data_IF_194195083179
#
_entry.id   IF_194195083179
#
_cell.length_a   1.000
_cell.length_b   1.000
_cell.length_c   1.000
_cell.angle_alpha   90.00
_cell.angle_beta   90.00
_cell.angle_gamma   90.00
#
_symmetry.space_group_name_H-M   'P 1'
#
loop_
_entity.id
_entity.type
_entity.pdbx_description
1 polymer ?
#
# COMPACT_ATOMS: atom_id res chain seq x y z
N UNK A 1 1.53 15.66 -5.85
CA UNK A 1 3.49 15.67 -4.91
C UNK A 1 2.69 17.02 -4.25
N UNK A 2 2.78 18.09 -4.29
CA UNK A 2 2.88 19.05 -3.08
C UNK A 2 1.75 18.61 -1.93
N UNK A 3 0.51 18.50 -2.20
CA UNK A 3 -0.37 18.37 -0.93
C UNK A 3 0.19 17.16 -0.50
N UNK A 4 0.71 15.89 -0.55
CA UNK A 4 1.07 14.30 -0.12
C UNK A 4 2.21 14.66 1.14
N UNK A 5 3.29 15.27 -0.27
CA UNK A 5 4.44 15.73 0.61
C UNK A 5 4.84 16.60 1.87
N UNK A 6 3.84 17.22 1.47
CA UNK A 6 3.77 18.70 2.78
C UNK A 6 3.14 17.81 3.88
N UNK A 7 1.92 16.62 3.38
CA UNK A 7 1.37 16.43 5.27
C UNK A 7 2.48 15.71 5.19
N UNK A 8 2.95 14.49 4.68
CA UNK A 8 4.14 14.00 5.47
C UNK A 8 5.16 14.66 5.87
N UNK A 9 5.75 16.06 5.40
CA UNK A 9 7.00 16.36 6.29
C UNK A 9 5.80 17.22 7.42
N UNK A 10 4.89 17.73 7.79
CA UNK A 10 4.45 18.25 8.47
C UNK A 10 4.27 16.93 10.20
N UNK A 11 3.35 15.92 8.92
CA UNK A 11 3.42 15.02 10.30
C UNK A 11 4.27 14.43 11.37
N UNK A 12 5.92 14.26 10.25
CA UNK A 12 6.74 14.23 10.72
C UNK A 12 7.21 15.18 11.85
N UNK A 13 7.08 16.57 11.08
CA UNK A 13 7.70 17.37 12.26
C UNK A 13 7.12 17.69 13.55
N UNK A 14 5.45 17.33 13.08
CA UNK A 14 5.02 17.06 14.97
C UNK A 14 5.18 16.28 16.03
N UNK A 15 5.81 15.16 14.89
CA UNK A 15 5.85 14.00 15.71
C UNK A 15 7.06 14.12 16.50
N UNK A 16 8.16 14.62 15.36
CA UNK A 16 9.78 15.28 16.15
C UNK A 16 9.08 16.80 17.63
N UNK A 17 8.31 17.44 17.67
CA UNK A 17 8.04 18.24 17.93
C UNK A 17 7.12 17.94 19.48
N UNK A 18 6.22 16.88 19.39
CA UNK A 18 5.84 15.83 20.41
C UNK A 18 6.71 15.30 21.10
N UNK A 19 7.83 14.77 20.59
CA UNK A 19 8.89 13.93 21.15
C UNK A 19 9.81 15.19 22.24
N UNK A 20 10.08 16.20 21.74
CA UNK A 20 11.10 17.02 22.29
C UNK A 20 11.00 17.37 23.64
N UNK A 21 9.83 17.84 24.17
CA UNK A 21 9.40 17.57 25.55
C UNK A 21 10.10 16.33 26.67
N UNK A 22 9.89 15.63 25.97
CA UNK A 22 9.88 13.92 26.33
C UNK A 22 12.06 13.65 26.32
N UNK A 23 12.11 14.27 25.14
CA UNK A 23 13.92 14.14 24.95
C UNK A 23 14.45 14.87 25.73
N UNK A 24 14.07 16.31 26.53
CA UNK A 24 14.75 17.21 27.07
C UNK A 24 14.54 17.59 28.35
N UNK A 25 14.77 16.07 29.06
CA UNK A 25 14.84 16.11 30.55
C UNK A 25 14.13 17.15 31.86
N UNK A 26 13.17 17.32 31.28
CA UNK A 26 12.54 18.83 31.74
C UNK A 26 11.89 17.98 33.28
N UNK A 27 12.78 18.18 34.41
CA UNK A 27 12.38 17.71 35.47
C UNK A 27 10.98 18.61 36.05
N UNK A 28 9.91 17.72 36.34
CA UNK A 28 8.48 18.55 36.95
C UNK A 28 7.39 17.39 37.21
N UNK A 29 7.01 17.29 37.94
CA UNK A 29 6.05 16.35 38.48
C UNK A 29 5.79 14.96 37.76
N UNK A 30 6.44 14.59 36.68
CA UNK A 30 6.34 13.21 35.54
C UNK A 30 7.01 11.82 36.50
N UNK A 31 7.73 12.21 37.26
CA UNK A 31 8.88 11.18 38.24
C UNK A 31 7.98 10.39 38.77
N UNK A 32 6.38 10.90 39.24
CA UNK A 32 5.57 9.98 40.02
C UNK A 32 4.67 9.23 38.82
N UNK A 33 4.38 9.50 37.31
CA UNK A 33 3.82 8.86 36.54
C UNK A 33 5.05 7.36 36.39
N UNK A 34 4.94 6.11 36.11
CA UNK A 34 5.29 4.95 35.92
C UNK A 34 5.29 4.85 34.54
N UNK A 35 6.12 4.39 33.52
CA UNK A 35 6.30 4.12 32.31
C UNK A 35 6.14 5.00 31.46
N UNK A 36 6.47 6.34 31.75
CA UNK A 36 7.13 7.39 30.44
C UNK A 36 8.42 6.97 29.64
N UNK A 37 9.22 6.60 30.70
CA UNK A 37 10.62 5.83 30.24
C UNK A 37 10.95 4.99 29.04
N UNK A 38 10.29 4.28 29.36
CA UNK A 38 10.33 2.96 27.94
C UNK A 38 9.76 3.57 26.74
N UNK A 39 8.78 4.58 26.61
CA UNK A 39 8.34 4.86 25.30
C UNK A 39 9.18 5.55 24.76
N UNK A 40 10.30 6.47 24.98
CA UNK A 40 11.01 6.93 25.12
C UNK A 40 12.35 6.20 24.15
N UNK A 41 12.69 5.46 24.39
CA UNK A 41 13.38 4.52 23.45
C UNK A 41 13.16 3.56 22.47
N UNK A 42 11.63 3.23 22.56
CA UNK A 42 10.94 3.13 21.83
C UNK A 42 10.70 3.87 20.29
N UNK A 43 10.41 5.08 20.96
CA UNK A 43 10.30 5.97 19.24
C UNK A 43 11.87 6.29 18.92
N UNK A 44 12.74 6.60 19.62
CA UNK A 44 14.08 6.74 18.98
C UNK A 44 14.29 5.16 18.24
N UNK A 45 14.11 4.23 18.92
CA UNK A 45 14.55 2.85 18.23
C UNK A 45 13.91 2.66 16.92
N UNK A 46 13.08 3.18 16.88
CA UNK A 46 11.53 2.55 15.90
C UNK A 46 12.20 3.69 14.94
N UNK A 47 12.15 5.19 15.22
CA UNK A 47 13.02 5.79 14.23
C UNK A 47 14.01 5.63 13.24
N UNK A 48 14.94 4.80 13.90
CA UNK A 48 16.43 4.24 13.53
C UNK A 48 15.99 2.91 12.53
N UNK A 49 14.86 2.61 12.92
CA UNK A 49 14.92 1.11 12.37
C UNK A 49 13.58 1.31 11.55
N UNK A 50 13.33 2.48 10.82
CA UNK A 50 12.51 3.48 9.73
C UNK A 50 11.18 2.94 10.32
N UNK A 51 10.38 2.94 11.41
CA UNK A 51 9.36 2.67 12.02
C UNK A 51 8.64 3.60 12.38
N UNK A 52 7.59 3.51 13.49
CA UNK A 52 6.86 4.93 14.20
C UNK A 52 6.83 6.14 13.61
N UNK A 53 6.37 6.69 14.41
CA UNK A 53 5.45 8.18 13.62
C UNK A 53 7.30 9.30 13.09
N UNK A 54 8.40 8.94 13.73
CA UNK A 54 9.87 9.56 13.22
C UNK A 54 10.50 8.58 11.84
N UNK A 55 10.34 7.53 11.52
CA UNK A 55 10.97 6.52 11.13
C UNK A 55 10.40 5.77 10.11
N UNK A 56 9.30 5.71 9.92
CA UNK A 56 8.31 4.83 9.16
C UNK A 56 8.39 5.88 7.73
N UNK A 57 7.54 5.03 6.71
CA UNK A 57 7.93 5.87 5.45
C UNK A 57 6.35 6.31 5.10
N UNK A 58 6.22 7.45 4.51
CA UNK A 58 4.80 7.81 4.86
C UNK A 58 3.59 7.54 4.06
N UNK A 59 2.40 7.83 4.91
CA UNK A 59 1.45 7.34 4.28
C UNK A 59 0.22 8.79 3.55
N UNK A 60 -0.39 8.32 2.69
CA UNK A 60 -1.02 9.29 1.78
C UNK A 60 -2.33 8.89 1.85
N UNK A 61 -2.97 8.87 3.34
CA UNK A 61 -4.27 8.67 3.43
C UNK A 61 -5.24 9.82 3.20
N UNK A 62 -4.54 10.89 3.36
CA UNK A 62 -5.57 12.14 2.66
C UNK A 62 -4.60 12.60 0.94
N UNK A 63 -4.46 11.87 -0.07
CA UNK A 63 -4.39 12.33 -0.87
C UNK A 63 -5.16 12.84 -1.65
N UNK A 64 -5.34 13.74 -2.47
CA UNK A 64 -6.16 14.35 -3.49
C UNK A 64 -6.15 13.04 -4.46
N UNK A 65 -5.02 12.16 -4.79
CA UNK A 65 -5.44 11.17 -5.49
C UNK A 65 -5.59 9.99 -5.07
N UNK A 66 -6.41 10.21 -3.49
CA UNK A 66 -7.00 8.79 -3.11
C UNK A 66 -8.71 8.81 -4.42
N UNK A 67 -9.09 7.21 -4.99
CA UNK A 67 -10.28 7.41 -5.07
C UNK A 67 -11.40 7.23 -4.77
N UNK A 68 -12.43 8.22 -4.95
CA UNK A 68 -13.77 7.63 -3.77
C UNK A 68 -13.92 6.74 -3.93
N UNK A 69 -14.66 6.72 -2.47
CA UNK A 69 -14.82 5.58 -1.26
C UNK A 69 -16.12 5.13 -2.36
N UNK A 70 -15.80 3.56 -2.82
CA UNK A 70 -16.76 3.08 -3.33
C UNK A 70 -17.01 1.56 -2.95
N UNK A 71 -18.23 1.19 -2.51
CA UNK A 71 -18.99 -0.36 -2.09
C UNK A 71 -17.85 -1.55 -2.23
N UNK A 72 -17.43 -0.99 -3.64
CA UNK A 72 -16.61 -2.61 -3.81
C UNK A 72 -15.25 -2.45 -3.24
N UNK A 73 -14.71 -1.39 -2.20
CA UNK A 73 -13.88 -1.41 -1.37
C UNK A 73 -13.68 -2.34 -0.41
N UNK A 74 -12.65 -3.39 -0.12
CA UNK A 74 -12.12 -3.82 0.64
C UNK A 74 -11.01 -3.41 1.54
N UNK A 75 -10.97 -4.02 2.67
CA UNK A 75 -9.40 -3.75 4.18
C UNK A 75 -8.52 -5.28 3.83
N UNK A 76 -7.33 -4.42 3.49
CA UNK A 76 -6.52 -5.53 3.73
C UNK A 76 -5.45 -4.92 4.85
N UNK A 77 -4.71 -6.15 4.94
CA UNK A 77 -3.38 -5.46 6.04
C UNK A 77 -2.84 -3.90 5.64
N UNK A 78 -2.80 -3.51 4.58
CA UNK A 78 -2.26 -2.12 4.40
C UNK A 78 -3.33 -1.18 4.53
N UNK A 79 -3.12 -0.48 4.81
CA UNK A 79 -4.11 1.35 4.49
C UNK A 79 -4.06 1.63 3.29
N UNK A 80 -4.91 2.04 2.41
CA UNK A 80 -5.17 2.66 1.36
C UNK A 80 -3.73 4.17 1.28
N UNK A 81 -2.93 4.77 0.74
CA UNK A 81 -1.62 5.41 0.49
C UNK A 81 -0.91 4.56 1.61
N UNK A 82 -0.55 4.30 2.14
CA UNK A 82 0.57 3.54 2.85
C UNK A 82 1.09 2.71 1.91
N UNK A 83 2.43 2.29 2.03
CA UNK A 83 3.22 1.68 1.56
C UNK A 83 2.99 0.17 1.27
N UNK A 84 3.35 -0.56 0.22
CA UNK A 84 2.30 -1.74 0.17
C UNK A 84 3.49 -2.72 0.91
N UNK A 85 3.12 -3.84 1.25
CA UNK A 85 4.02 -5.25 1.92
C UNK A 85 4.56 -5.73 0.66
N UNK A 86 5.65 -5.94 0.74
CA UNK A 86 6.88 -6.78 0.15
C UNK A 86 6.60 -8.24 0.34
N UNK A 87 5.91 -8.41 -0.89
CA UNK A 87 5.18 -10.18 -0.86
C UNK A 87 5.72 -10.84 -2.06
N UNK A 88 6.06 -12.10 -2.64
CA UNK A 88 6.12 -12.27 -3.58
C UNK A 88 5.28 -12.18 -4.93
N UNK A 89 5.45 -12.19 -5.90
CA UNK A 89 4.22 -12.04 -6.67
C UNK A 89 4.72 -12.49 -8.09
N UNK A 90 3.82 -13.09 -8.60
CA UNK A 90 4.30 -13.81 -10.65
C UNK A 90 3.31 -13.07 -11.46
N UNK A 91 4.59 -12.49 -12.14
CA UNK A 91 4.51 -12.25 -13.55
C UNK A 91 3.19 -12.75 -14.71
N UNK A 92 2.61 -12.21 -15.11
CA UNK A 92 2.36 -13.39 -15.94
C UNK A 92 2.78 -14.34 -17.35
N UNK A 93 4.28 -14.08 -17.57
CA UNK A 93 4.97 -14.76 -18.08
C UNK A 93 5.65 -15.97 -17.11
N UNK A 94 5.51 -16.18 -15.80
CA UNK A 94 5.60 -16.60 -14.87
C UNK A 94 6.91 -16.51 -14.04
N UNK A 95 7.85 -15.13 -14.10
CA UNK A 95 8.86 -14.67 -13.78
C UNK A 95 8.25 -14.41 -12.28
N UNK A 96 8.95 -15.32 -11.33
CA UNK A 96 8.71 -14.90 -9.55
C UNK A 96 9.58 -14.58 -8.88
N UNK A 97 9.04 -13.50 -8.61
CA UNK A 97 10.06 -11.82 -7.98
C UNK A 97 9.65 -11.16 -6.77
N UNK A 98 9.95 -10.65 -5.95
CA UNK A 98 9.26 -9.60 -4.48
C UNK A 98 9.03 -7.98 -5.44
N UNK A 99 7.70 -8.15 -4.78
CA UNK A 99 6.97 -6.95 -5.17
C UNK A 99 7.43 -5.88 -5.39
N UNK A 100 8.87 -5.38 -4.62
CA UNK A 100 9.69 -4.26 -4.50
C UNK A 100 10.21 -4.20 -6.02
N UNK A 101 10.69 -5.12 -6.02
CA UNK A 101 11.50 -5.54 -7.26
C UNK A 101 10.89 -4.92 -8.92
N UNK A 102 9.43 -4.90 -8.61
CA UNK A 102 8.48 -4.89 -9.85
C UNK A 102 8.33 -3.26 -9.76
N UNK A 103 8.48 -2.26 -8.33
CA UNK A 103 8.12 -0.90 -8.22
C UNK A 103 9.80 0.18 -9.07
N UNK A 104 8.56 1.23 -9.31
CA UNK A 104 9.62 2.05 -10.14
C UNK A 104 9.63 2.22 -11.12
N UNK A 105 9.02 1.04 -12.29
CA UNK A 105 8.96 0.87 -13.34
C UNK A 105 8.41 1.93 -14.36
N UNK A 106 7.52 3.12 -13.59
CA UNK A 106 6.96 4.30 -14.68
C UNK A 106 5.41 3.44 -14.38
N UNK A 107 4.93 2.60 -14.24
CA UNK A 107 3.68 2.11 -14.57
C UNK A 107 3.05 1.81 -13.30
N UNK A 108 1.74 1.72 -13.14
CA UNK A 108 0.55 1.02 -11.91
C UNK A 108 0.96 -0.20 -11.56
N UNK A 109 0.92 -1.23 -10.79
CA UNK A 109 0.91 -2.65 -10.68
C UNK A 109 -0.66 -2.96 -10.44
N UNK A 110 -1.06 -4.07 -11.18
CA UNK A 110 -2.63 -4.51 -10.32
C UNK A 110 -2.14 -5.93 -9.70
N UNK A 111 -2.67 -6.04 -8.53
CA UNK A 111 -2.74 -7.60 -7.90
C UNK A 111 -3.47 -8.28 -7.63
N UNK A 112 -3.53 -9.53 -8.09
CA UNK A 112 -4.86 -10.83 -7.78
C UNK A 112 -4.12 -11.28 -6.67
N UNK A 113 -4.68 -11.52 -5.27
CA UNK A 113 -4.37 -12.65 -4.87
C UNK A 113 -5.18 -13.89 -5.11
N UNK A 114 -4.33 -14.67 -5.43
CA UNK A 114 -5.17 -16.15 -5.29
C UNK A 114 -4.33 -17.12 -4.81
N UNK A 115 -4.98 -17.41 -3.62
CA UNK A 115 -4.31 -18.66 -3.18
C UNK A 115 -4.53 -20.41 -4.06
N UNK A 116 -3.14 -20.44 -3.79
CA UNK A 116 -3.20 -22.01 -4.20
C UNK A 116 -2.53 -22.30 -5.60
N UNK A 117 -2.23 -20.94 -6.41
CA UNK A 117 -1.23 -20.58 -7.44
C UNK A 117 -0.04 -21.34 -7.88
N UNK A 118 0.40 -21.83 -6.81
CA UNK A 118 2.11 -21.94 -6.74
C UNK A 118 2.62 -23.30 -8.00
N UNK A 119 1.16 -24.00 -8.46
CA UNK A 119 1.14 -25.06 -9.13
C UNK A 119 0.75 -24.45 -10.68
N UNK A 120 -0.65 -23.92 -11.04
CA UNK A 120 -1.62 -23.68 -11.67
C UNK A 120 -0.76 -23.03 -13.08
N UNK A 121 -0.46 -23.86 -13.76
CA UNK A 121 0.81 -23.33 -15.33
C UNK A 121 -0.47 -22.83 -15.92
N UNK A 122 0.57 -21.90 -16.85
CA UNK A 122 -0.25 -20.59 -17.82
C UNK A 122 -0.64 -20.71 -18.74
N UNK A 123 -1.64 -21.97 -18.23
CA UNK A 123 -2.68 -22.48 -19.49
C UNK A 123 -3.90 -22.11 -19.10
N UNK A 124 -4.09 -22.61 -17.51
CA UNK A 124 -5.04 -22.82 -16.65
C UNK A 124 -5.77 -21.53 -16.09
N UNK A 125 -4.83 -20.51 -15.31
CA UNK A 125 -5.02 -19.21 -15.47
C UNK A 125 -6.26 -18.67 -16.50
N UNK A 126 -5.65 -18.60 -17.87
CA UNK A 126 -5.86 -17.36 -18.71
C UNK A 126 -7.72 -18.16 -19.46
N UNK A 127 -7.81 -19.29 -19.07
CA UNK A 127 -9.07 -20.09 -19.68
C UNK A 127 -10.27 -20.05 -18.79
N UNK A 128 -10.22 -20.17 -17.22
CA UNK A 128 -11.12 -19.96 -16.54
C UNK A 128 -11.27 -19.14 -15.63
N UNK A 129 -12.08 -18.41 -15.03
CA UNK A 129 -12.45 -18.00 -13.82
C UNK A 129 -12.42 -16.30 -14.40
N UNK A 130 -11.27 -15.92 -13.01
CA UNK A 130 -11.63 -14.09 -12.53
C UNK A 130 -10.27 -13.68 -13.93
N UNK A 131 -9.72 -14.59 -14.44
CA UNK A 131 -8.11 -13.66 -14.84
C UNK A 131 -8.92 -12.96 -16.61
N UNK A 132 -9.45 -13.97 -16.99
CA UNK A 132 -9.88 -13.05 -18.56
C UNK A 132 -10.36 -11.62 -17.89
N UNK A 133 -11.34 -11.71 -17.62
CA UNK A 133 -11.95 -10.16 -16.85
C UNK A 133 -11.19 -9.37 -16.13
N UNK A 134 -9.98 -9.90 -15.52
CA UNK A 134 -9.07 -8.94 -14.88
C UNK A 134 -8.28 -8.48 -16.04
N UNK A 135 -7.36 -8.99 -16.78
CA UNK A 135 -6.73 -8.90 -18.12
C UNK A 135 -7.59 -7.93 -18.89
N UNK A 136 -8.93 -7.63 -19.25
CA UNK A 136 -9.12 -7.18 -19.88
C UNK A 136 -9.85 -6.08 -19.07
N UNK A 137 -9.53 -5.79 -17.62
CA UNK A 137 -10.16 -4.47 -16.94
C UNK A 137 -8.67 -3.89 -16.99
N UNK A 138 -7.74 -4.81 -16.69
CA UNK A 138 -6.05 -3.45 -16.80
C UNK A 138 -5.94 -3.42 -18.07
N UNK A 139 -6.08 -4.10 -19.37
CA UNK A 139 -6.41 -3.45 -20.57
C UNK A 139 -6.74 -2.00 -20.67
N UNK A 140 -7.87 -1.84 -20.28
CA UNK A 140 -9.16 -1.23 -20.14
C UNK A 140 -8.24 0.27 -19.59
N UNK A 141 -7.03 0.55 -18.57
CA UNK A 141 -6.99 1.39 -18.13
C UNK A 141 -6.29 2.58 -18.56
N UNK A 142 -6.28 3.62 -18.17
CA UNK A 142 -5.99 4.76 -19.16
C UNK A 142 -4.47 4.79 -19.42
N UNK A 143 -3.80 4.11 -18.71
CA UNK A 143 -2.15 4.08 -18.33
C UNK A 143 -1.72 2.13 -18.38
N UNK A 144 -0.92 1.87 -19.44
CA UNK A 144 -0.08 0.81 -19.28
C UNK A 144 0.04 0.56 -17.71
N UNK A 145 -0.35 -0.61 -17.37
CA UNK A 145 -0.43 -1.44 -16.04
C UNK A 145 0.18 -2.67 -15.78
N UNK A 146 0.77 -3.17 -14.70
CA UNK A 146 1.31 -4.54 -14.91
C UNK A 146 0.55 -5.31 -13.77
N UNK A 147 -0.09 -6.29 -14.55
CA UNK A 147 -1.01 -8.03 -14.10
C UNK A 147 0.18 -8.82 -13.33
N UNK A 148 -0.01 -8.48 -11.92
CA UNK A 148 0.42 -9.49 -11.52
C UNK A 148 -0.13 -10.47 -10.23
N UNK A 149 0.23 -11.55 -9.64
CA UNK A 149 -0.62 -12.80 -8.98
C UNK A 149 0.31 -12.83 -7.80
N UNK A 150 -0.52 -13.18 -6.83
CA UNK A 150 0.48 -13.71 -5.11
C UNK A 150 -0.40 -14.17 -4.70
N UNK A 151 0.29 -15.38 -4.35
CA UNK A 151 -0.33 -16.48 -3.58
C UNK A 151 -1.46 -15.84 -1.87
N UNK A 152 -0.83 -14.92 -1.16
CA UNK A 152 -1.23 -14.18 -0.06
C UNK A 152 -0.63 -12.75 0.01
N UNK A 153 -1.83 -11.94 0.58
CA UNK A 153 -1.19 -10.39 0.62
C UNK A 153 -1.92 -10.55 2.39
N UNK A 154 -0.77 -9.59 3.00
CA UNK A 154 -1.11 -9.42 4.39
C UNK A 154 -2.82 -8.82 4.56
N UNK A 155 -3.54 -9.27 5.53
CA UNK A 155 -4.79 -9.34 5.52
C UNK A 155 -6.06 -9.12 4.54
N UNK A 156 -5.58 -9.99 3.83
CA UNK A 156 -6.43 -10.23 1.77
C UNK A 156 -7.30 -11.57 2.27
N UNK A 157 -8.22 -11.22 1.59
CA UNK A 157 -9.02 -12.39 1.17
C UNK A 157 -8.50 -13.44 -0.02
N UNK A 158 -8.64 -14.16 -0.29
CA UNK A 158 -8.75 -14.95 -1.96
C UNK A 158 -9.56 -13.67 -2.81
N UNK A 159 -9.28 -13.56 -4.01
CA UNK A 159 -9.53 -12.87 -4.93
C UNK A 159 -9.47 -11.56 -4.50
N UNK A 160 -9.05 -11.11 -3.65
CA UNK A 160 -8.60 -9.90 -3.46
C UNK A 160 -7.52 -9.25 -4.72
N UNK A 161 -8.23 -8.24 -5.62
CA UNK A 161 -7.91 -7.39 -6.19
C UNK A 161 -7.26 -6.25 -6.00
N UNK A 162 -5.74 -5.71 -6.08
CA UNK A 162 -4.84 -4.16 -5.08
C UNK A 162 -4.19 -3.74 -6.29
N UNK A 163 -4.91 -2.50 -6.14
CA UNK A 163 -4.01 -1.31 -7.15
C UNK A 163 -3.18 -0.52 -6.54
N UNK A 164 -1.67 -0.44 -7.30
CA UNK A 164 -0.65 -0.06 -6.57
C UNK A 164 -0.10 0.72 -7.54
N UNK A 165 0.13 2.07 -6.96
CA UNK A 165 1.22 3.14 -7.45
C UNK A 165 2.36 2.96 -7.94
N UNK A 166 3.48 3.18 -9.07
CA UNK A 166 4.70 3.58 -9.20
C UNK A 166 5.51 3.62 -7.99
N UNK A 167 4.84 4.75 -7.17
CA UNK A 167 5.59 4.81 -5.93
C UNK A 167 5.70 3.85 -4.41
N UNK A 168 5.19 2.84 -5.26
CA UNK A 168 4.86 1.55 -4.13
C UNK A 168 3.28 1.79 -2.93
N UNK A 169 2.86 2.81 -3.73
CA UNK A 169 1.67 3.20 -2.37
C UNK A 169 0.51 2.82 -2.87
N UNK A 170 -0.40 1.98 -1.76
CA UNK A 170 -1.49 1.28 -2.22
C UNK A 170 -2.78 2.28 -2.77
N UNK A 171 -3.23 2.31 -3.68
CA UNK A 171 -4.56 2.84 -4.55
C UNK A 171 -5.69 2.66 -3.51
N UNK A 172 -6.07 1.33 -3.72
CA UNK A 172 -7.47 0.74 -3.25
C UNK A 172 -7.00 -0.86 -3.28
N UNK A 173 -7.90 -1.24 -3.01
CA UNK A 173 -8.43 -3.05 -2.60
C UNK A 173 -9.71 -3.47 -3.37
N UNK A 174 -10.10 -4.45 -3.79
CA UNK A 174 -11.40 -4.70 -4.28
C UNK A 174 -11.35 -5.98 -4.09
N UNK A 175 -13.24 -6.23 -3.88
CA UNK A 175 -13.16 -7.77 -3.23
C UNK A 175 -13.59 -8.24 -4.62
N UNK A 176 -12.74 -9.01 -5.57
CA UNK A 176 -12.82 -9.86 -6.61
C UNK A 176 -12.71 -9.06 -7.81
N UNK A 177 -12.83 -8.88 -9.07
CA UNK A 177 -12.32 -8.08 -9.94
C UNK A 177 -13.95 -6.75 -10.54
N UNK A 178 -13.42 -5.85 -10.54
CA UNK A 178 -14.58 -4.91 -10.12
C UNK A 178 -13.88 -3.77 -11.12
N UNK A 179 -13.76 -3.79 -12.61
CA UNK A 179 -13.67 -3.10 -13.75
C UNK A 179 -14.09 -1.96 -13.60
N UNK A 180 -15.42 -0.95 -13.23
CA UNK A 180 -15.38 0.05 -13.67
C UNK A 180 -14.95 0.72 -12.30
N UNK A 181 -14.77 0.29 -11.04
CA UNK A 181 -14.31 0.62 -9.96
C UNK A 181 -12.92 0.75 -9.81
N UNK A 182 -12.20 -0.24 -10.50
CA UNK A 182 -10.35 -0.16 -10.80
C UNK A 182 -10.42 1.18 -11.76
N UNK A 183 -11.02 1.10 -13.00
CA UNK A 183 -10.59 2.07 -14.10
C UNK A 183 -10.79 3.33 -13.18
N UNK A 184 -11.82 3.50 -12.56
CA UNK A 184 -11.88 4.91 -11.42
C UNK A 184 -10.84 5.03 -10.58
N UNK A 185 -10.35 4.11 -10.27
CA UNK A 185 -9.51 4.31 -9.02
C UNK A 185 -8.17 4.41 -9.50
N UNK A 186 -7.95 3.92 -10.70
CA UNK A 186 -6.48 4.38 -12.06
C UNK A 186 -6.69 5.78 -12.44
N UNK A 187 -7.74 5.99 -12.90
CA UNK A 187 -8.06 7.33 -13.40
C UNK A 187 -7.90 8.71 -12.10
N UNK A 188 -8.19 8.47 -10.74
CA UNK A 188 -7.97 9.32 -9.84
C UNK A 188 -6.75 9.42 -9.27
N UNK A 189 -5.96 8.06 -9.23
CA UNK A 189 -4.68 8.09 -9.00
C UNK A 189 -3.37 8.91 -9.89
N UNK A 190 -4.09 8.93 -11.41
CA UNK A 190 -3.32 9.25 -12.89
C UNK A 190 -3.24 10.93 -12.26
N UNK A 191 -4.10 11.15 -11.34
CA UNK A 191 -4.74 12.81 -11.56
C UNK A 191 -5.86 12.97 -12.45
N UNK A 192 -6.56 12.40 -12.91
CA UNK A 192 -7.61 12.50 -13.62
C UNK A 192 -8.95 12.33 -12.82
N UNK A 193 -9.34 13.78 -12.94
CA UNK A 193 -10.90 14.05 -12.19
C UNK A 193 -12.33 13.32 -13.19
#
# INVERSE_FOLDING_TARGET
YQAERRAAVAARLRAADQSLPILRGGGGLRTLVPGTVRGHDTLLADGHLGRGALGAPPSYSHSPLAPPHAEAHTTVGTPPGAPVADVRVTAPDGTAVRLRERLGQGHPLVILVAPGTGVWDRRHWLTAGIMPRLVEAVEALPSPAELLVTESYPGASAHTVLLVRPDGHLVAAFAGVRPAELLAAARAALGGT
#
